data_IF_899767974952
#
_entry.id   IF_899767974952
#
_cell.length_a   1.000
_cell.length_b   1.000
_cell.length_c   1.000
_cell.angle_alpha   90.00
_cell.angle_beta   90.00
_cell.angle_gamma   90.00
#
_symmetry.space_group_name_H-M   'P 1'
#
loop_
_entity.id
_entity.type
_entity.pdbx_description
1 polymer ?
#
# COMPACT_ATOMS: atom_id res chain seq x y z
N UNK A 1 -8.64 -19.46 -19.59
CA UNK A 1 -8.67 -19.93 -18.56
C UNK A 1 -8.96 -18.80 -17.22
N UNK A 2 -10.35 -18.71 -16.49
CA UNK A 2 -10.14 -17.64 -15.87
C UNK A 2 -9.54 -18.29 -14.33
N UNK A 3 -8.58 -17.93 -14.04
CA UNK A 3 -7.96 -18.12 -12.38
C UNK A 3 -8.95 -17.87 -11.51
N UNK A 4 -9.45 -18.54 -11.49
CA UNK A 4 -10.69 -18.73 -10.19
C UNK A 4 -9.59 -18.19 -8.68
N UNK A 5 -10.51 -17.25 -7.84
CA UNK A 5 -10.07 -16.79 -7.05
C UNK A 5 -9.03 -17.84 -5.77
N UNK A 6 -8.03 -17.80 -5.70
CA UNK A 6 -7.25 -19.30 -4.85
C UNK A 6 -7.16 -18.74 -3.59
N UNK A 7 -7.23 -19.67 -2.63
CA UNK A 7 -7.48 -19.88 -1.20
C UNK A 7 -5.60 -19.09 -0.58
N UNK A 8 -4.72 -18.89 -1.81
CA UNK A 8 -3.21 -18.40 -1.02
C UNK A 8 -3.41 -16.98 -1.93
N UNK A 9 -4.36 -16.55 -2.56
CA UNK A 9 -4.38 -15.15 -3.26
C UNK A 9 -5.58 -14.42 -2.31
N UNK A 10 -6.24 -15.18 -1.55
CA UNK A 10 -6.81 -14.69 -0.20
C UNK A 10 -6.30 -13.98 0.86
N UNK A 11 -5.56 -15.33 1.26
CA UNK A 11 -4.88 -15.12 2.47
C UNK A 11 -3.29 -14.23 2.47
N UNK A 12 -2.90 -13.86 1.14
CA UNK A 12 -2.19 -12.74 0.66
C UNK A 12 -2.58 -11.56 0.77
N UNK A 13 -3.98 -11.59 0.44
CA UNK A 13 -4.30 -10.02 0.05
C UNK A 13 -5.17 -9.68 1.67
N UNK A 14 -5.46 -10.64 2.62
CA UNK A 14 -5.27 -10.52 4.15
C UNK A 14 -4.58 -9.76 4.48
N UNK A 15 -3.59 -10.74 4.34
CA UNK A 15 -1.95 -10.23 4.83
C UNK A 15 -1.78 -8.56 4.29
N UNK A 16 -2.01 -8.73 3.13
CA UNK A 16 -2.24 -7.15 2.65
C UNK A 16 -2.73 -6.07 3.21
N UNK A 17 -4.34 -6.80 3.44
CA UNK A 17 -5.35 -6.02 4.34
C UNK A 17 -4.45 -5.61 6.05
N UNK A 18 -3.72 -6.57 6.58
CA UNK A 18 -2.83 -6.34 7.78
C UNK A 18 -2.16 -4.82 7.70
N UNK A 19 -1.59 -4.92 6.57
CA UNK A 19 -0.69 -3.63 5.99
C UNK A 19 -1.37 -1.95 6.73
N UNK A 20 -2.33 -2.23 6.65
CA UNK A 20 -3.10 -0.86 6.93
C UNK A 20 -3.31 -0.35 8.83
N UNK A 21 -2.58 -1.17 9.04
CA UNK A 21 -1.99 -1.06 10.67
C UNK A 21 -0.88 0.26 10.53
N UNK A 22 -0.13 0.58 9.42
CA UNK A 22 0.93 1.17 8.85
C UNK A 22 0.45 2.63 8.62
N UNK A 23 -0.14 2.95 7.93
CA UNK A 23 -0.98 4.08 7.76
C UNK A 23 -1.47 4.77 8.76
N UNK A 24 -2.69 3.61 9.62
CA UNK A 24 -2.76 4.20 10.97
C UNK A 24 -1.90 4.59 12.23
N UNK A 25 -0.85 3.83 12.44
CA UNK A 25 0.28 3.71 13.15
C UNK A 25 1.20 5.07 12.78
N UNK A 26 1.32 5.80 11.46
CA UNK A 26 1.69 6.97 10.90
C UNK A 26 0.82 7.92 11.60
N UNK A 27 -0.59 8.19 11.72
CA UNK A 27 -1.16 8.87 11.41
C UNK A 27 -1.78 9.49 12.74
N UNK A 28 -1.88 8.14 13.47
CA UNK A 28 -2.38 8.26 15.18
C UNK A 28 -1.48 8.05 16.11
N UNK A 29 -0.26 6.87 15.82
CA UNK A 29 0.83 6.52 16.54
C UNK A 29 1.30 7.76 17.61
N UNK A 30 1.66 8.92 16.75
CA UNK A 30 2.04 10.14 17.84
C UNK A 30 1.63 9.93 18.90
N UNK A 31 -0.36 10.42 18.55
CA UNK A 31 -1.20 11.08 19.59
C UNK A 31 -1.20 9.74 20.64
N UNK A 32 -1.41 8.75 20.17
CA UNK A 32 -2.10 7.37 20.84
C UNK A 32 -0.85 7.00 21.56
N UNK A 33 0.45 7.06 21.63
CA UNK A 33 1.51 6.14 22.16
C UNK A 33 2.51 7.29 22.80
N UNK A 34 1.87 8.76 22.86
CA UNK A 34 2.48 9.79 23.54
C UNK A 34 3.80 9.85 23.19
N UNK A 35 3.89 9.79 21.55
CA UNK A 35 5.56 9.69 21.05
C UNK A 35 5.43 10.98 20.04
N UNK A 36 6.73 11.56 19.80
CA UNK A 36 6.88 12.23 18.72
C UNK A 36 7.14 12.02 16.96
N UNK A 37 6.36 12.30 15.97
CA UNK A 37 6.60 11.55 14.57
C UNK A 37 7.90 11.23 14.42
N UNK A 38 9.23 11.20 15.08
CA UNK A 38 10.10 10.97 14.40
C UNK A 38 10.32 9.58 15.21
N UNK A 39 9.98 9.13 16.34
CA UNK A 39 9.94 8.18 16.71
C UNK A 39 9.16 7.26 15.87
N UNK A 40 7.68 7.12 15.82
CA UNK A 40 7.24 6.53 14.93
C UNK A 40 7.72 5.93 13.62
N UNK A 41 8.46 7.00 13.05
CA UNK A 41 9.40 7.10 11.85
C UNK A 41 10.40 6.05 11.95
N UNK A 42 11.09 6.63 13.22
CA UNK A 42 12.53 5.76 13.49
C UNK A 42 11.56 3.94 13.73
N UNK A 43 10.53 3.78 14.27
CA UNK A 43 9.78 2.63 14.52
C UNK A 43 9.41 1.67 13.13
N UNK A 44 8.87 2.66 12.17
CA UNK A 44 8.74 2.14 10.72
C UNK A 44 9.74 1.58 10.10
N UNK A 45 10.98 2.29 10.06
CA UNK A 45 12.31 1.90 9.46
C UNK A 45 13.17 0.79 10.38
N UNK A 46 12.77 1.06 11.63
CA UNK A 46 13.25 0.05 12.38
C UNK A 46 12.21 -1.91 12.50
N UNK A 47 11.20 -1.95 11.83
CA UNK A 47 10.41 -3.02 10.60
C UNK A 47 10.93 -2.54 9.29
N UNK A 48 10.99 -2.69 8.59
CA UNK A 48 12.22 -2.31 7.92
C UNK A 48 13.09 -2.83 7.44
N UNK A 49 14.14 -2.44 8.54
CA UNK A 49 16.07 -2.82 8.71
C UNK A 49 15.32 -4.04 8.92
N UNK A 50 14.49 -4.61 9.85
CA UNK A 50 14.06 -6.41 10.08
C UNK A 50 13.76 -6.92 9.37
N UNK A 51 12.81 -6.46 8.64
CA UNK A 51 12.57 -7.42 6.99
C UNK A 51 13.75 -7.77 6.24
N UNK A 52 14.26 -6.69 6.07
CA UNK A 52 15.67 -6.55 4.81
C UNK A 52 16.99 -7.31 5.92
N UNK A 53 17.10 -7.67 6.70
CA UNK A 53 17.81 -8.50 7.72
C UNK A 53 17.16 -10.10 7.51
N UNK A 54 15.74 -10.42 7.34
CA UNK A 54 15.18 -11.67 7.13
C UNK A 54 15.35 -11.59 5.46
N UNK A 55 15.25 -10.63 4.51
CA UNK A 55 15.43 -10.92 3.48
C UNK A 55 16.98 -11.63 2.53
N UNK A 56 17.78 -10.96 3.67
CA UNK A 56 19.42 -11.31 3.26
C UNK A 56 19.32 -12.59 3.68
N UNK A 57 19.06 -12.99 5.48
CA UNK A 57 18.95 -14.16 5.85
C UNK A 57 18.56 -15.31 4.92
N UNK A 58 17.50 -15.18 4.49
CA UNK A 58 16.81 -15.73 3.17
C UNK A 58 17.68 -16.32 1.72
N UNK A 59 18.11 -15.11 1.12
CA UNK A 59 19.03 -15.33 0.32
C UNK A 59 20.55 -16.21 0.59
N UNK A 60 21.14 -15.53 2.29
CA UNK A 60 22.44 -16.21 1.88
C UNK A 60 22.10 -17.84 2.50
N UNK A 61 21.38 -17.84 3.04
CA UNK A 61 21.26 -19.53 3.87
C UNK A 61 20.08 -20.65 3.44
N UNK A 62 20.24 -21.41 2.48
CA UNK A 62 19.12 -22.59 2.25
C UNK A 62 18.13 -22.89 3.54
N UNK A 63 19.28 -23.47 4.44
CA UNK A 63 18.16 -23.95 5.72
C UNK A 63 17.20 -22.90 6.39
N UNK A 64 17.95 -21.56 5.89
CA UNK A 64 16.46 -20.59 6.81
C UNK A 64 15.81 -20.16 6.03
N UNK A 65 16.32 -20.40 3.81
CA UNK A 65 14.94 -20.35 3.07
C UNK A 65 13.84 -21.77 3.33
N UNK A 66 14.52 -22.74 3.40
CA UNK A 66 13.43 -24.13 3.91
C UNK A 66 12.57 -23.73 5.13
N UNK A 67 13.10 -23.07 6.69
CA UNK A 67 12.48 -22.63 6.96
C UNK A 67 11.70 -21.90 6.86
N UNK A 68 11.98 -20.81 6.41
CA UNK A 68 10.69 -19.65 5.88
C UNK A 68 9.73 -20.14 5.02
N UNK A 69 10.27 -20.56 4.06
CA UNK A 69 8.93 -21.50 2.76
C UNK A 69 7.85 -22.83 3.66
N UNK A 70 8.50 -23.51 4.99
CA UNK A 70 7.19 -24.27 5.74
C UNK A 70 6.25 -23.07 6.08
N UNK A 71 6.76 -21.87 6.43
CA UNK A 71 5.60 -21.03 7.44
C UNK A 71 4.79 -19.78 6.44
N UNK A 72 5.54 -19.33 5.51
CA UNK A 72 4.96 -18.28 4.58
C UNK A 72 4.86 -18.96 3.02
N UNK A 73 5.55 -20.15 2.93
CA UNK A 73 6.07 -20.33 1.06
C UNK A 73 4.64 -20.44 0.22
N UNK A 74 3.16 -20.59 1.03
CA UNK A 74 2.16 -20.71 0.68
C UNK A 74 1.80 -19.59 0.12
N UNK A 75 2.13 -18.45 0.49
CA UNK A 75 1.73 -16.52 0.47
C UNK A 75 2.57 -16.51 -0.40
N UNK A 76 3.90 -17.00 -0.60
CA UNK A 76 4.88 -16.03 -2.09
C UNK A 76 4.81 -16.71 -3.15
N UNK A 77 4.78 -15.57 -4.05
CA UNK A 77 5.08 -16.01 -5.36
C UNK A 77 5.88 -16.65 -5.95
N UNK A 78 6.62 -17.21 -6.95
CA UNK A 78 7.63 -18.13 -7.61
C UNK A 78 8.23 -16.59 -7.81
N UNK A 79 8.65 -15.90 -7.85
CA UNK A 79 9.37 -14.66 -8.28
C UNK A 79 9.95 -13.82 -6.65
N UNK A 80 9.12 -13.79 -6.11
CA UNK A 80 9.36 -13.41 -4.57
C UNK A 80 10.21 -14.70 -4.13
N UNK A 81 10.98 -15.70 -4.63
CA UNK A 81 11.97 -16.34 -4.11
C UNK A 81 13.51 -15.83 -4.42
N UNK A 82 13.72 -15.05 -5.12
CA UNK A 82 14.52 -14.71 -5.67
C UNK A 82 15.08 -13.04 -5.25
N UNK A 83 13.94 -12.41 -5.12
CA UNK A 83 13.47 -11.04 -4.73
C UNK A 83 12.91 -10.32 -3.79
N UNK A 84 13.44 -9.65 -3.25
CA UNK A 84 12.82 -9.27 -2.00
C UNK A 84 10.75 -9.11 -2.22
N UNK A 85 10.39 -9.89 -1.43
CA UNK A 85 8.72 -9.79 -1.04
C UNK A 85 8.39 -8.68 -0.90
N UNK A 86 6.44 -8.85 -1.14
CA UNK A 86 5.57 -7.52 -1.27
C UNK A 86 5.78 -6.86 0.42
N UNK A 87 5.52 -7.65 1.40
CA UNK A 87 5.80 -7.05 2.43
C UNK A 87 7.00 -6.09 2.99
N UNK A 88 8.55 -6.60 2.46
CA UNK A 88 9.30 -5.66 2.02
C UNK A 88 9.27 -4.55 1.40
N UNK A 89 8.66 -4.79 0.33
CA UNK A 89 8.83 -3.62 -0.45
C UNK A 89 7.58 -2.45 0.44
N UNK A 90 6.03 -2.69 0.66
CA UNK A 90 5.37 -2.30 1.68
C UNK A 90 5.66 -1.39 2.78
N UNK A 91 6.60 -1.92 3.65
CA UNK A 91 7.41 -1.53 4.39
C UNK A 91 8.31 -0.25 3.88
N UNK A 92 9.26 -0.14 3.19
CA UNK A 92 9.50 0.55 2.31
C UNK A 92 8.99 1.80 1.85
N UNK A 93 7.71 1.70 1.37
CA UNK A 93 6.92 2.96 1.27
C UNK A 93 6.44 3.41 1.79
N UNK A 94 5.82 2.69 2.94
CA UNK A 94 5.27 2.96 4.73
C UNK A 94 6.36 4.13 4.87
N UNK A 95 7.61 3.54 4.88
CA UNK A 95 8.85 4.39 5.68
C UNK A 95 9.07 5.51 4.50
N UNK A 96 8.91 5.89 3.46
CA UNK A 96 8.60 6.85 2.41
C UNK A 96 7.84 7.76 3.02
N UNK A 97 6.46 7.29 3.10
CA UNK A 97 5.58 7.96 3.39
C UNK A 97 5.73 8.38 5.09
N UNK A 98 6.35 7.78 6.12
CA UNK A 98 6.86 8.10 6.85
C UNK A 98 7.58 9.18 7.38
N UNK A 99 8.57 9.34 6.60
CA UNK A 99 9.40 10.46 5.83
C UNK A 99 8.85 11.73 5.84
N UNK A 100 7.31 12.02 4.36
CA UNK A 100 7.00 12.68 4.07
C UNK A 100 6.31 13.04 5.38
N UNK A 101 5.22 12.24 6.42
CA UNK A 101 4.61 12.63 7.10
C UNK A 101 5.07 13.49 8.14
N UNK A 102 6.66 13.32 8.09
CA UNK A 102 7.34 14.30 9.24
C UNK A 102 7.45 16.16 8.50
N UNK A 103 6.57 15.99 7.60
CA UNK A 103 6.75 17.61 7.21
C UNK A 103 5.65 18.17 7.53
N UNK A 104 4.60 17.65 8.82
CA UNK A 104 3.86 18.51 9.08
C UNK A 104 2.42 17.27 9.09
N UNK A 105 1.74 18.25 10.00
CA UNK A 105 0.19 16.90 10.38
C UNK A 105 -0.63 17.05 8.82
N UNK A 106 -0.64 17.94 7.72
CA UNK A 106 -1.12 17.82 6.61
C UNK A 106 -0.04 16.72 6.03
N UNK A 107 1.15 17.02 5.69
CA UNK A 107 1.19 15.60 4.75
C UNK A 107 1.33 13.74 5.63
N UNK A 108 0.93 13.78 6.81
CA UNK A 108 0.30 12.90 7.54
C UNK A 108 -0.86 12.48 6.97
N UNK A 109 -1.63 13.37 6.52
CA UNK A 109 -2.97 13.40 6.76
C UNK A 109 -3.10 12.48 5.09
N UNK A 110 -2.49 13.42 3.95
CA UNK A 110 -2.15 12.69 3.35
C UNK A 110 -1.69 11.15 2.74
N UNK A 111 -0.58 11.06 3.60
CA UNK A 111 0.52 9.70 3.81
C UNK A 111 -0.42 9.00 3.96
N UNK A 112 -1.90 9.05 5.06
CA UNK A 112 -2.36 8.27 5.44
C UNK A 112 -3.68 7.91 4.67
N UNK A 113 -3.96 8.61 3.96
CA UNK A 113 -5.19 8.79 3.05
C UNK A 113 -4.84 7.76 1.47
N UNK A 114 -3.62 8.11 1.12
CA UNK A 114 -2.71 7.29 -0.17
C UNK A 114 -2.29 6.22 0.20
N UNK A 115 -1.79 5.69 0.96
CA UNK A 115 -1.20 4.18 1.72
C UNK A 115 -2.38 3.48 2.02
N UNK A 116 -3.64 4.01 2.73
CA UNK A 116 -4.76 3.23 2.85
C UNK A 116 -5.56 3.02 1.51
N UNK A 117 -5.91 3.57 0.58
CA UNK A 117 -6.40 4.10 -0.28
C UNK A 117 -5.67 2.66 -1.24
N UNK A 118 -4.38 3.17 -1.19
CA UNK A 118 -3.37 1.93 -2.22
C UNK A 118 -3.89 0.56 -1.87
N UNK A 119 -3.35 0.65 -0.53
CA UNK A 119 -3.36 -0.96 0.27
C UNK A 119 -4.99 -1.52 -0.28
N UNK A 120 -5.76 -0.73 0.33
CA UNK A 120 -7.19 -1.65 0.09
C UNK A 120 -7.04 -1.48 -1.46
N UNK A 121 -7.14 -0.46 -2.52
CA UNK A 121 -7.46 -0.77 -3.22
C UNK A 121 -6.99 -1.68 -4.45
N UNK A 122 -5.73 -1.82 -4.32
CA UNK A 122 -4.66 -2.69 -4.63
C UNK A 122 -5.47 -4.56 -4.55
N UNK A 123 -5.91 -4.64 -3.36
CA UNK A 123 -6.95 -5.78 -2.75
C UNK A 123 -8.28 -6.27 -3.50
N UNK A 124 -9.00 -4.91 -3.79
CA UNK A 124 -9.79 -4.69 -4.54
C UNK A 124 -9.82 -4.78 -6.00
N UNK A 125 -8.82 -4.55 -6.73
CA UNK A 125 -8.38 -4.64 -8.33
C UNK A 125 -8.06 -6.22 -8.52
N UNK A 126 -7.28 -6.46 -7.16
CA UNK A 126 -7.36 -8.20 -7.40
C UNK A 126 -8.29 -9.29 -6.98
N UNK A 127 -9.18 -9.11 -6.56
CA UNK A 127 -10.75 -9.62 -6.19
C UNK A 127 -11.42 -9.26 -7.56
N UNK A 128 -11.81 -8.23 -7.68
CA UNK A 128 -12.26 -7.91 -9.05
C UNK A 128 -12.18 -8.22 -10.46
N UNK A 129 -10.33 -8.08 -10.55
CA UNK A 129 -10.20 -8.37 -11.75
C UNK A 129 -9.95 -10.08 -11.93
N UNK A 130 -9.83 -10.93 -10.78
CA UNK A 130 -9.96 -12.20 -11.09
C UNK A 130 -11.20 -12.75 -10.79
N UNK A 131 -12.31 -12.17 -10.30
CA UNK A 131 -14.05 -13.00 -10.50
C UNK A 131 -14.27 -12.38 -11.67
N UNK A 132 -13.80 -10.81 -12.18
CA UNK A 132 -15.26 -10.49 -13.13
C UNK A 132 -14.19 -9.89 -14.69
N UNK A 133 -12.63 -9.64 -14.51
CA UNK A 133 -11.90 -8.91 -15.51
C UNK A 133 -11.91 -9.97 -17.02
N UNK A 134 -12.13 -9.22 -18.04
CA UNK A 134 -12.19 -9.50 -19.43
C UNK A 134 -11.18 -8.82 -19.73
N UNK A 135 -11.35 -7.46 -19.94
CA UNK A 135 -10.61 -6.61 -20.38
C UNK A 135 -9.22 -6.63 -19.88
N UNK A 136 -8.54 -7.07 -20.38
CA UNK A 136 -7.02 -6.89 -20.01
C UNK A 136 -5.93 -5.73 -20.48
N UNK A 137 -4.96 -5.41 -19.55
CA UNK A 137 -4.34 -4.35 -20.09
C UNK A 137 -3.07 -5.08 -19.26
N UNK A 138 -2.15 -5.01 -20.44
CA UNK A 138 -0.84 -5.80 -19.57
C UNK A 138 -0.91 -7.22 -18.82
N UNK A 139 -0.88 -7.27 -17.67
CA UNK A 139 -0.99 -8.41 -16.54
C UNK A 139 -2.42 -8.07 -15.52
N UNK A 140 -2.61 -6.76 -15.39
CA UNK A 140 -3.95 -6.60 -14.40
C UNK A 140 -5.39 -6.34 -15.98
N UNK A 141 -6.43 -5.74 -14.96
CA UNK A 141 -7.86 -5.92 -15.97
C UNK A 141 -8.62 -4.67 -15.56
N UNK A 142 -9.22 -4.03 -16.53
CA UNK A 142 -9.96 -2.68 -16.75
C UNK A 142 -10.96 -3.15 -15.41
N UNK A 143 -11.51 -3.77 -15.18
CA UNK A 143 -12.15 -4.26 -14.38
C UNK A 143 -12.14 -3.83 -12.54
N UNK A 144 -10.80 -4.83 -12.51
CA UNK A 144 -9.78 -4.90 -11.79
C UNK A 144 -10.02 -3.18 -11.20
N UNK A 145 -9.23 -2.10 -12.13
CA UNK A 145 -8.49 -1.20 -11.63
C UNK A 145 -9.94 -0.05 -11.71
N UNK A 146 -11.54 -0.39 -12.25
CA UNK A 146 -12.57 0.00 -11.55
C UNK A 146 -13.42 -0.51 -10.12
N UNK A 147 -12.64 -1.86 -10.12
CA UNK A 147 -12.85 -1.94 -8.50
C UNK A 147 -11.65 -1.22 -7.46
N UNK A 148 -10.73 -1.38 -8.25
CA UNK A 148 -10.11 -0.28 -7.05
C UNK A 148 -10.61 1.24 -6.77
N UNK A 149 -10.73 2.05 -8.30
CA UNK A 149 -11.48 3.23 -8.45
C UNK A 149 -12.45 2.78 -7.30
N UNK A 150 -13.67 2.72 -7.77
CA UNK A 150 -15.02 2.49 -6.76
C UNK A 150 -15.06 2.51 -5.08
N UNK A 151 -13.68 1.70 -4.84
CA UNK A 151 -13.41 1.38 -3.42
C UNK A 151 -12.51 2.77 -3.08
N UNK A 152 -12.02 2.92 -3.68
CA UNK A 152 -11.32 3.98 -3.14
C UNK A 152 -12.27 5.64 -3.32
N UNK A 153 -13.08 5.74 -4.16
CA UNK A 153 -14.11 6.86 -4.10
C UNK A 153 -14.82 6.62 -3.04
N UNK A 154 -15.58 5.26 -2.33
CA UNK A 154 -16.27 5.29 -1.25
C UNK A 154 -15.19 5.31 0.05
N UNK A 155 -14.29 4.68 -0.26
CA UNK A 155 -13.68 5.21 1.14
C UNK A 155 -13.25 6.75 1.80
N UNK A 156 -12.76 7.27 0.57
CA UNK A 156 -12.42 8.92 0.79
C UNK A 156 -14.07 9.88 0.75
N UNK A 157 -14.84 8.75 0.35
CA UNK A 157 -16.57 9.99 0.40
C UNK A 157 -16.90 9.59 1.82
N UNK A 158 -17.22 8.56 2.19
CA UNK A 158 -17.78 7.98 3.61
C UNK A 158 -16.49 7.80 4.40
N UNK A 159 -16.05 7.07 4.34
CA UNK A 159 -15.10 6.75 5.84
C UNK A 159 -13.52 8.21 6.12
N UNK A 160 -13.17 8.32 5.42
CA UNK A 160 -12.02 9.38 5.58
C UNK A 160 -12.60 10.99 6.14
N UNK A 161 -13.82 11.33 5.67
CA UNK A 161 -14.05 12.63 6.49
C UNK A 161 -14.87 12.25 7.76
N UNK A 162 -15.44 10.84 7.97
CA UNK A 162 -15.72 10.56 9.31
C UNK A 162 -14.80 10.07 10.38
N UNK A 163 -13.86 9.87 9.91
CA UNK A 163 -12.41 9.77 10.80
C UNK A 163 -12.07 11.14 11.74
N UNK A 164 -11.81 10.80 12.93
CA UNK A 164 -11.14 11.76 13.71
C UNK A 164 -10.15 12.26 13.64
N UNK A 165 -9.86 13.52 13.35
CA UNK A 165 -8.84 14.03 13.59
C UNK A 165 -8.68 14.54 11.85
N UNK A 166 -8.91 13.41 11.26
CA UNK A 166 -8.78 13.68 9.50
C UNK A 166 -8.94 14.98 9.00
N UNK A 167 -9.97 15.29 8.67
CA UNK A 167 -10.69 16.81 8.10
C UNK A 167 -9.24 17.85 9.16
N UNK A 168 -9.43 17.90 10.22
CA UNK A 168 -8.28 18.98 11.11
C UNK A 168 -7.26 19.03 10.47
N UNK A 169 -6.50 17.74 10.27
CA UNK A 169 -5.07 17.74 9.50
C UNK A 169 -4.93 17.37 8.24
N UNK A 170 -6.37 17.47 7.74
CA UNK A 170 -6.28 17.54 6.24
C UNK A 170 -5.97 18.87 6.34
N UNK A 171 -6.86 19.92 6.96
CA UNK A 171 -6.84 21.43 7.05
C UNK A 171 -7.74 22.05 5.78
N UNK A 172 -8.02 21.48 4.84
CA UNK A 172 -9.16 22.20 3.71
C UNK A 172 -10.33 21.49 4.14
N UNK A 173 -11.18 22.08 3.45
CA UNK A 173 -12.25 21.46 2.79
C UNK A 173 -12.02 20.14 1.92
N UNK A 174 -12.44 19.08 2.52
CA UNK A 174 -12.30 17.84 1.82
C UNK A 174 -13.46 17.84 0.41
N UNK A 175 -12.87 18.40 -0.98
CA UNK A 175 -13.84 18.66 -1.95
C UNK A 175 -13.90 16.82 -2.42
N UNK A 176 -14.78 16.92 -3.36
CA UNK A 176 -15.54 15.66 -4.34
C UNK A 176 -14.07 15.64 -5.22
N UNK A 177 -13.30 16.89 -5.98
CA UNK A 177 -12.63 17.20 -6.96
C UNK A 177 -11.49 16.60 -6.53
N UNK A 178 -11.01 16.48 -5.04
CA UNK A 178 -9.42 16.28 -4.53
C UNK A 178 -9.99 14.27 -4.38
N UNK A 179 -11.15 14.05 -3.82
CA UNK A 179 -11.06 12.83 -3.65
C UNK A 179 -11.16 11.59 -5.50
N UNK A 180 -11.92 12.59 -6.23
CA UNK A 180 -12.15 11.91 -7.35
C UNK A 180 -10.18 11.53 -8.37
N UNK A 181 -9.40 12.96 -7.70
CA UNK A 181 -8.23 12.89 -8.44
C UNK A 181 -7.70 12.13 -8.08
N UNK A 182 -7.33 11.65 -6.48
CA UNK A 182 -6.69 10.79 -5.48
C UNK A 182 -7.34 8.88 -5.82
N UNK A 183 -8.56 8.95 -6.01
CA UNK A 183 -8.87 7.69 -6.31
C UNK A 183 -8.26 6.97 -7.79
N UNK A 184 -8.47 8.39 -8.40
CA UNK A 184 -8.58 8.04 -10.13
C UNK A 184 -6.90 7.80 -10.20
N UNK A 185 -5.94 8.36 -9.47
CA UNK A 185 -4.60 8.08 -9.67
C UNK A 185 -4.03 6.66 -9.20
N UNK A 186 -4.88 6.54 -7.95
CA UNK A 186 -4.64 5.24 -6.87
C UNK A 186 -4.52 4.19 -8.16
N UNK A 187 -5.62 4.21 -8.93
CA UNK A 187 -6.39 2.86 -9.83
C UNK A 187 -5.78 3.28 -10.92
N UNK A 188 -5.08 4.30 -11.72
CA UNK A 188 -4.26 4.32 -12.59
C UNK A 188 -3.11 3.94 -12.33
N UNK A 189 -2.27 3.83 -11.55
CA UNK A 189 -0.69 3.93 -10.66
C UNK A 189 -0.59 2.37 -10.35
N UNK A 190 -1.63 1.45 -9.96
CA UNK A 190 -2.18 0.20 -9.56
C UNK A 190 -1.97 -0.14 -11.20
N UNK A 191 -2.80 -0.03 -12.24
CA UNK A 191 -3.28 -0.33 -13.73
C UNK A 191 -2.23 -0.82 -14.87
N UNK A 192 -1.45 0.56 -14.83
CA UNK A 192 -0.12 0.94 -15.57
C UNK A 192 0.77 0.99 -14.29
N UNK A 193 1.66 0.27 -14.19
CA UNK A 193 2.91 -0.14 -13.35
C UNK A 193 4.04 0.71 -14.26
N UNK A 194 4.79 1.55 -13.06
CA UNK A 194 5.75 2.50 -13.65
C UNK A 194 6.90 1.82 -14.50
N UNK A 195 7.69 1.04 -15.51
CA UNK A 195 8.67 0.77 -16.06
C UNK A 195 9.54 1.75 -16.36
N UNK A 196 11.06 1.64 -16.22
CA UNK A 196 12.10 2.13 -16.21
C UNK A 196 13.46 1.67 -16.69
N UNK A 197 12.77 1.52 -17.84
CA UNK A 197 13.75 1.12 -19.22
C UNK A 197 13.26 -0.76 -18.74
N UNK A 198 14.02 -1.71 -18.45
CA UNK A 198 13.48 -2.98 -18.47
C UNK A 198 13.00 -3.22 -17.45
N UNK A 199 13.07 -2.27 -16.11
CA UNK A 199 12.89 -2.94 -14.75
C UNK A 199 10.96 -2.49 -14.41
N UNK A 200 10.46 -3.49 -13.69
CA UNK A 200 9.13 -2.49 -13.32
C UNK A 200 9.14 -2.44 -11.76
N UNK A 201 8.91 -0.79 -11.48
CA UNK A 201 8.58 -0.62 -10.05
C UNK A 201 8.19 -1.44 -9.39
N UNK A 202 8.58 -1.86 -8.24
CA UNK A 202 7.38 -2.26 -7.41
C UNK A 202 5.97 -1.27 -6.87
N UNK A 203 4.69 -1.31 -7.28
CA UNK A 203 3.65 -0.56 -6.68
C UNK A 203 3.85 -0.19 -5.61
N UNK A 204 3.49 -1.20 -4.65
CA UNK A 204 3.76 -0.86 -2.92
C UNK A 204 5.29 -0.09 -2.62
N UNK A 205 5.99 0.04 -3.19
CA UNK A 205 7.19 1.29 -3.12
C UNK A 205 6.55 2.76 -3.76
N UNK A 206 6.18 2.81 -4.37
CA UNK A 206 6.04 4.16 -5.10
C UNK A 206 4.58 4.82 -5.27
N UNK A 207 3.42 3.88 -5.45
CA UNK A 207 2.62 4.58 -5.25
C UNK A 207 1.50 5.16 -4.48
N UNK A 208 1.63 4.47 -2.74
CA UNK A 208 1.49 5.48 -1.45
C UNK A 208 2.50 6.83 -2.07
N UNK A 209 3.22 6.50 -1.90
CA UNK A 209 4.10 8.21 -1.46
C UNK A 209 3.71 9.24 -2.76
N UNK A 210 3.29 8.69 -4.05
CA UNK A 210 2.97 9.47 -5.36
C UNK A 210 1.99 10.29 -5.04
N UNK A 211 0.75 9.07 -4.78
CA UNK A 211 -0.32 9.77 -4.61
C UNK A 211 -0.59 10.57 -2.76
N UNK A 212 0.22 10.29 -2.17
CA UNK A 212 0.32 11.40 -0.81
C UNK A 212 0.70 12.42 -1.00
N UNK A 213 1.94 12.63 -2.21
CA UNK A 213 3.02 13.79 -2.55
C UNK A 213 1.54 14.65 -3.38
N UNK A 214 0.80 13.95 -4.21
CA UNK A 214 -0.89 14.50 -5.15
C UNK A 214 -1.89 14.94 -4.62
N UNK A 215 -2.17 14.16 -3.19
CA UNK A 215 -3.46 14.48 -1.90
C UNK A 215 -2.46 16.41 -1.62
N UNK A 216 -1.45 16.00 -1.16
CA UNK A 216 -0.27 17.21 -0.56
C UNK A 216 -0.48 18.57 -1.26
N UNK A 217 -0.35 18.49 -2.45
CA UNK A 217 -0.56 19.32 -3.69
C UNK A 217 -1.51 20.17 -3.95
N UNK A 218 -2.99 19.29 -3.93
CA UNK A 218 -3.81 19.65 -4.38
C UNK A 218 -5.07 19.97 -3.09
N UNK A 219 -4.20 19.96 -2.01
CA UNK A 219 -5.35 20.78 -0.85
C UNK A 219 -5.23 21.89 -0.66
#
# INVERSE_FOLDING_TARGET
>A
MVQGLTKEEVNRKLLHGVAVVLPVGIFYGPALLGVSEEWVCLGVFGLLAAALLIELLRFRNQAFLNRFMKWFGSMMRESELRQLTGATYVLAGSGICSLISLRGESAAAACFLGLTLFILGDAAAALVGKAFGRMKIGGKTVEGALGCFLLCMALAWWVFPSLPDFLAKWGTPFTFLQMLVIATSVSLLELFPIRIGRMVLNDNLYVPALVSLLGLMIR
#
